data_IF_826260873222
#
_entry.id   IF_826260873222
#
_cell.length_a   1.000
_cell.length_b   1.000
_cell.length_c   1.000
_cell.angle_alpha   90.00
_cell.angle_beta   90.00
_cell.angle_gamma   90.00
#
_symmetry.space_group_name_H-M   'P 1'
#
loop_
_entity.id
_entity.type
_entity.pdbx_description
1 polymer ?
#
# COMPACT_ATOMS: atom_id res chain seq x y z
N UNK A 1 41.82 -39.39 -33.92
CA UNK A 1 40.54 -39.27 -32.72
C UNK A 1 41.11 -38.56 -31.37
N UNK A 2 42.25 -38.37 -31.13
CA UNK A 2 42.36 -37.81 -29.61
C UNK A 2 42.89 -36.46 -30.07
N UNK A 3 43.49 -36.13 -30.74
CA UNK A 3 43.68 -34.51 -31.44
C UNK A 3 42.62 -33.39 -31.51
N UNK A 4 41.10 -34.28 -31.93
CA UNK A 4 40.00 -33.41 -31.56
C UNK A 4 39.44 -33.62 -30.02
N UNK A 5 39.00 -34.28 -29.67
CA UNK A 5 38.74 -34.56 -28.08
C UNK A 5 39.88 -33.52 -27.18
N UNK A 6 40.87 -32.92 -27.61
CA UNK A 6 41.70 -32.63 -26.64
C UNK A 6 41.54 -31.12 -27.15
N UNK A 7 41.35 -30.55 -28.56
CA UNK A 7 40.73 -29.53 -28.39
C UNK A 7 39.62 -28.85 -28.72
N UNK A 8 38.71 -30.41 -28.07
CA UNK A 8 37.53 -29.76 -27.40
C UNK A 8 37.01 -29.19 -25.71
N UNK A 9 38.34 -29.61 -25.19
CA UNK A 9 38.54 -29.50 -24.02
C UNK A 9 39.57 -28.14 -23.63
N UNK A 10 40.14 -27.39 -24.96
CA UNK A 10 41.36 -26.31 -24.58
C UNK A 10 40.23 -25.41 -24.54
N UNK A 11 41.01 -24.07 -23.51
CA UNK A 11 40.22 -22.63 -23.56
C UNK A 11 40.22 -21.85 -24.83
N UNK A 12 39.53 -21.09 -24.59
CA UNK A 12 38.79 -20.28 -25.68
C UNK A 12 40.26 -19.25 -26.51
N UNK A 13 40.79 -18.48 -25.37
CA UNK A 13 42.14 -17.98 -25.57
C UNK A 13 43.29 -18.62 -26.41
N UNK A 14 43.06 -19.63 -26.12
CA UNK A 14 44.76 -20.31 -26.73
C UNK A 14 44.03 -20.84 -28.04
N UNK A 15 42.54 -21.27 -28.24
CA UNK A 15 42.47 -21.68 -29.60
C UNK A 15 41.93 -20.14 -30.91
N UNK A 16 42.15 -18.86 -30.21
CA UNK A 16 42.05 -18.18 -30.60
C UNK A 16 43.94 -17.99 -31.15
N UNK A 17 44.74 -18.22 -30.64
CA UNK A 17 46.24 -18.21 -30.69
C UNK A 17 46.62 -18.98 -31.66
N UNK A 18 45.87 -20.41 -31.40
CA UNK A 18 46.77 -21.32 -32.26
C UNK A 18 45.99 -21.49 -33.97
N UNK A 19 45.15 -20.63 -34.22
CA UNK A 19 43.94 -20.88 -35.55
C UNK A 19 43.46 -19.73 -36.45
N UNK A 20 43.75 -18.54 -35.51
CA UNK A 20 43.66 -17.09 -35.74
C UNK A 20 41.86 -17.18 -36.01
N UNK A 21 40.84 -17.92 -35.81
CA UNK A 21 39.27 -17.79 -35.68
C UNK A 21 38.89 -17.10 -34.90
N UNK A 22 38.88 -15.63 -34.84
CA UNK A 22 37.91 -14.15 -34.72
C UNK A 22 37.32 -14.86 -33.49
N UNK A 23 37.05 -14.86 -32.33
CA UNK A 23 36.06 -15.69 -30.73
C UNK A 23 34.66 -14.57 -30.87
N UNK A 24 34.27 -14.54 -32.29
CA UNK A 24 32.85 -13.81 -31.85
C UNK A 24 31.43 -14.48 -31.03
N UNK A 25 31.93 -15.75 -30.59
CA UNK A 25 30.99 -16.34 -29.37
C UNK A 25 31.51 -15.58 -28.09
N UNK A 26 32.35 -15.59 -28.02
CA UNK A 26 33.00 -14.83 -26.69
C UNK A 26 32.78 -13.15 -26.82
N UNK A 27 32.66 -12.56 -28.13
CA UNK A 27 32.47 -11.36 -28.39
C UNK A 27 30.81 -11.22 -27.89
N UNK A 28 29.93 -11.83 -28.40
CA UNK A 28 28.98 -11.96 -28.07
C UNK A 28 28.40 -12.02 -26.55
N UNK A 29 29.07 -13.15 -25.89
CA UNK A 29 28.82 -13.81 -25.07
C UNK A 29 28.97 -11.88 -23.44
N UNK A 30 30.16 -11.59 -23.72
CA UNK A 30 30.39 -10.29 -23.17
C UNK A 30 29.19 -9.25 -23.55
N UNK A 31 28.82 -8.74 -25.20
CA UNK A 31 28.17 -8.14 -25.55
C UNK A 31 26.69 -8.35 -24.41
N UNK A 32 26.52 -9.73 -24.60
CA UNK A 32 25.17 -10.15 -23.64
C UNK A 32 25.02 -9.75 -22.17
N UNK A 33 25.90 -10.04 -21.47
CA UNK A 33 26.17 -9.20 -19.98
C UNK A 33 25.98 -8.15 -20.28
N UNK A 34 26.77 -7.37 -21.11
CA UNK A 34 26.96 -5.41 -20.94
C UNK A 34 25.09 -5.38 -21.03
N UNK A 35 24.55 -5.75 -22.18
CA UNK A 35 23.50 -5.27 -22.66
C UNK A 35 22.37 -5.89 -21.32
N UNK A 36 22.43 -6.76 -20.79
CA UNK A 36 21.73 -7.29 -19.94
C UNK A 36 21.91 -6.99 -18.36
N UNK A 37 23.37 -6.27 -18.25
CA UNK A 37 23.70 -4.71 -17.08
C UNK A 37 23.22 -3.79 -16.97
N UNK A 38 23.39 -3.32 -18.27
CA UNK A 38 22.14 -2.19 -18.53
C UNK A 38 20.74 -1.79 -18.39
N UNK A 39 20.42 -3.11 -19.13
CA UNK A 39 18.94 -3.32 -18.74
C UNK A 39 18.77 -3.08 -17.36
N UNK A 40 19.07 -3.70 -16.34
CA UNK A 40 18.89 -4.02 -15.34
C UNK A 40 18.93 -2.77 -14.71
N UNK A 41 19.85 -1.79 -14.49
CA UNK A 41 20.28 -1.06 -14.12
C UNK A 41 19.23 0.18 -14.24
N UNK A 42 18.87 0.48 -15.36
CA UNK A 42 17.97 1.13 -15.84
C UNK A 42 16.26 1.10 -15.65
N UNK A 43 16.21 -0.46 -15.58
CA UNK A 43 15.48 -1.44 -14.51
C UNK A 43 14.92 -0.60 -12.96
N UNK A 44 16.34 -0.85 -12.45
CA UNK A 44 16.22 -0.51 -11.56
C UNK A 44 16.13 0.57 -10.49
N UNK A 45 16.59 1.61 -11.17
CA UNK A 45 16.90 3.14 -11.49
C UNK A 45 14.93 3.70 -11.18
N UNK A 46 14.48 2.77 -12.36
CA UNK A 46 12.78 3.45 -12.34
C UNK A 46 12.03 2.80 -10.85
N UNK A 47 12.50 1.37 -11.09
CA UNK A 47 11.59 0.96 -9.84
C UNK A 47 11.90 1.35 -8.99
N UNK A 48 12.95 2.20 -8.25
CA UNK A 48 13.35 2.47 -7.18
C UNK A 48 12.63 3.66 -6.73
N UNK A 49 12.09 4.87 -7.72
CA UNK A 49 11.54 5.79 -7.87
C UNK A 49 10.50 5.39 -7.62
N UNK A 50 9.80 4.86 -8.17
CA UNK A 50 8.34 4.60 -7.64
C UNK A 50 8.15 3.84 -5.91
N UNK A 51 9.09 3.30 -5.80
CA UNK A 51 8.73 2.90 -4.64
C UNK A 51 9.44 3.92 -3.63
N UNK A 52 10.14 4.36 -4.21
CA UNK A 52 10.47 5.91 -2.68
C UNK A 52 9.20 6.40 -3.07
N UNK A 53 8.34 6.98 -4.26
CA UNK A 53 6.87 7.61 -4.47
C UNK A 53 6.13 7.14 -3.11
N UNK A 54 5.80 5.57 -3.50
CA UNK A 54 4.85 4.78 -2.49
C UNK A 54 5.11 5.24 -1.28
N UNK A 55 6.35 4.46 -0.55
CA UNK A 55 6.89 5.19 0.53
C UNK A 55 6.81 6.30 1.01
N UNK A 56 7.23 7.48 0.51
CA UNK A 56 6.82 8.61 1.06
C UNK A 56 5.35 8.91 1.08
N UNK A 57 4.67 8.59 0.07
CA UNK A 57 3.46 8.84 -0.14
C UNK A 57 2.24 7.82 1.08
N UNK A 58 2.85 6.51 1.61
CA UNK A 58 2.46 5.86 2.93
C UNK A 58 2.33 6.78 3.82
N UNK A 59 3.72 7.36 4.21
CA UNK A 59 4.15 7.93 5.12
C UNK A 59 3.16 8.99 5.76
N UNK A 60 2.92 9.69 4.75
CA UNK A 60 1.96 11.07 4.38
C UNK A 60 0.65 10.30 5.09
N UNK A 61 -0.02 9.34 4.42
CA UNK A 61 -1.05 9.09 4.55
C UNK A 61 -1.00 8.47 6.44
N UNK A 62 -0.03 8.06 6.86
CA UNK A 62 -0.32 7.13 8.04
C UNK A 62 -0.48 8.86 8.97
N UNK A 63 0.74 9.60 8.90
CA UNK A 63 0.25 11.11 9.53
C UNK A 63 -1.08 11.80 9.10
N UNK A 64 -1.40 11.41 8.40
CA UNK A 64 -2.68 12.32 7.63
C UNK A 64 -4.20 11.81 8.66
N UNK A 65 -3.96 10.20 8.51
CA UNK A 65 -5.29 8.88 8.78
C UNK A 65 -5.15 8.79 10.04
N UNK A 66 -4.21 8.79 10.99
CA UNK A 66 -3.54 7.96 12.16
C UNK A 66 -3.65 8.94 13.55
N UNK A 67 -4.12 9.19 14.22
CA UNK A 67 -4.42 10.14 15.10
C UNK A 67 -2.98 9.81 16.10
N UNK A 68 -2.15 10.79 16.29
CA UNK A 68 -1.11 10.72 17.35
C UNK A 68 0.01 9.51 16.76
N UNK A 69 -0.11 9.40 15.29
CA UNK A 69 0.97 8.61 14.83
C UNK A 69 2.55 9.49 14.87
N UNK A 70 3.87 8.50 15.17
CA UNK A 70 5.31 9.48 14.97
C UNK A 70 5.72 8.01 14.14
N UNK A 71 6.61 8.66 13.68
CA UNK A 71 7.75 7.96 12.59
C UNK A 71 8.19 6.64 13.04
N UNK A 72 8.49 6.18 14.58
CA UNK A 72 9.61 5.62 14.83
C UNK A 72 8.39 4.01 15.43
N UNK A 73 6.99 4.09 15.56
CA UNK A 73 5.64 3.64 16.17
C UNK A 73 5.14 2.77 15.33
N UNK A 74 5.76 2.37 14.12
CA UNK A 74 5.12 1.34 13.04
C UNK A 74 4.66 0.20 13.51
N UNK A 75 5.18 -0.47 13.84
CA UNK A 75 4.72 -2.21 14.56
C UNK A 75 3.80 -1.78 15.88
N UNK A 76 4.46 -0.94 16.72
CA UNK A 76 3.96 -0.73 18.08
C UNK A 76 2.71 0.32 18.24
N UNK A 77 1.76 0.98 17.18
CA UNK A 77 1.08 1.76 17.40
C UNK A 77 -0.30 1.12 17.73
N UNK A 78 -0.84 1.06 19.09
CA UNK A 78 -1.89 0.62 19.64
C UNK A 78 -3.03 1.32 20.06
N UNK A 79 -4.16 0.98 19.98
CA UNK A 79 -5.09 1.75 21.02
C UNK A 79 -5.81 0.56 22.01
N UNK A 80 -5.93 1.14 23.07
CA UNK A 80 -6.43 0.55 24.54
C UNK A 80 -7.57 0.39 25.50
N UNK A 81 -7.85 1.71 24.86
CA UNK A 81 -9.58 2.48 25.01
C UNK A 81 -10.77 2.70 24.34
N UNK A 82 -11.90 1.74 24.49
CA UNK A 82 -12.92 1.65 23.73
C UNK A 82 -13.25 3.47 23.11
N UNK A 83 -13.00 4.40 24.14
CA UNK A 83 -13.49 5.88 23.47
C UNK A 83 -12.33 6.01 22.45
N UNK A 84 -10.87 6.04 22.90
CA UNK A 84 -9.75 6.22 21.65
C UNK A 84 -9.96 5.40 20.33
N UNK A 85 -10.74 4.27 20.57
CA UNK A 85 -10.89 3.13 19.11
C UNK A 85 -12.22 4.16 18.61
N UNK A 86 -13.04 4.49 18.91
CA UNK A 86 -14.36 5.40 18.70
C UNK A 86 -13.41 7.05 17.82
N UNK A 87 -12.44 7.43 18.89
CA UNK A 87 -12.02 9.30 18.30
C UNK A 87 -11.01 8.77 17.22
N UNK A 88 -10.20 7.51 16.94
CA UNK A 88 -9.78 7.17 15.80
C UNK A 88 -10.60 7.13 14.39
N UNK A 89 -11.22 6.61 14.76
CA UNK A 89 -12.41 6.39 13.60
C UNK A 89 -12.99 7.22 12.86
N UNK A 90 -13.42 8.28 13.94
CA UNK A 90 -13.67 9.64 13.61
C UNK A 90 -12.88 10.94 13.59
N UNK A 91 -11.85 10.30 14.00
CA UNK A 91 -10.35 11.37 13.16
C UNK A 91 -10.04 11.03 11.80
N UNK A 92 -9.64 9.66 11.61
CA UNK A 92 -9.46 9.29 10.31
C UNK A 92 -10.96 9.28 8.91
N UNK A 93 -11.99 9.82 9.81
CA UNK A 93 -13.17 10.12 8.56
C UNK A 93 -13.13 11.42 8.52
N UNK A 94 -13.41 12.65 9.47
CA UNK A 94 -13.19 13.62 9.30
C UNK A 94 -11.85 14.33 8.09
N UNK A 95 -10.74 13.75 8.43
CA UNK A 95 -9.15 13.70 7.55
C UNK A 95 -9.53 13.55 6.40
N UNK A 96 -10.49 12.55 5.86
CA UNK A 96 -10.49 12.01 5.19
C UNK A 96 -11.53 12.84 4.36
N UNK A 97 -12.71 13.50 4.86
CA UNK A 97 -13.61 14.64 4.26
C UNK A 97 -12.81 15.59 4.02
N UNK A 98 -12.09 16.39 4.71
CA UNK A 98 -11.26 17.30 4.72
C UNK A 98 -9.86 17.36 4.04
N UNK A 99 -9.50 16.38 3.56
CA UNK A 99 -8.17 15.80 2.52
C UNK A 99 -7.75 16.81 1.58
N UNK A 100 -8.59 17.55 0.71
CA UNK A 100 -8.71 18.45 -0.10
C UNK A 100 -7.92 19.98 0.60
N UNK A 101 -8.18 20.36 2.18
CA UNK A 101 -8.26 21.68 1.98
C UNK A 101 -6.62 21.21 3.23
N UNK A 102 -6.71 19.90 3.90
CA UNK A 102 -5.33 20.05 4.96
C UNK A 102 -4.49 19.61 3.75
N UNK A 103 -4.03 18.37 3.00
CA UNK A 103 -3.06 17.91 2.04
C UNK A 103 -2.28 18.90 1.47
N UNK A 104 -1.43 18.96 1.63
CA UNK A 104 -0.38 19.18 0.71
C UNK A 104 -0.29 18.85 -0.77
N UNK A 105 -0.08 17.49 -0.74
CA UNK A 105 0.07 16.53 -2.02
C UNK A 105 -1.08 16.53 -2.46
N UNK A 106 -1.14 16.33 -4.04
CA UNK A 106 -1.49 16.25 -5.31
C UNK A 106 -2.91 15.23 -5.07
N UNK A 107 -3.16 15.11 -4.09
CA UNK A 107 -4.27 13.84 -3.67
C UNK A 107 -6.17 14.23 -4.13
N UNK A 108 -6.11 13.73 -4.68
CA UNK A 108 -7.77 13.43 -5.35
C UNK A 108 -8.72 12.94 -4.78
N UNK A 109 -10.33 12.56 -4.74
CA UNK A 109 -10.75 11.35 -4.31
C UNK A 109 -10.70 10.69 -5.76
N UNK A 110 -11.26 9.06 -5.99
CA UNK A 110 -11.00 8.86 -7.16
C UNK A 110 -13.25 8.87 -7.64
N UNK A 111 -12.97 9.11 -8.94
CA UNK A 111 -14.32 9.79 -9.46
C UNK A 111 -15.26 8.60 -10.54
N UNK A 112 -16.24 7.82 -9.90
CA UNK A 112 -16.76 7.06 -10.85
C UNK A 112 -17.99 7.56 -11.54
N UNK A 113 -17.77 8.37 -12.41
CA UNK A 113 -18.46 9.39 -13.13
C UNK A 113 -18.70 10.94 -12.31
N UNK A 114 -20.46 10.66 -11.98
CA UNK A 114 -20.64 11.87 -11.51
C UNK A 114 -20.65 12.22 -9.68
N UNK A 115 -20.24 10.52 -9.13
CA UNK A 115 -20.10 10.67 -7.69
C UNK A 115 -18.62 10.51 -7.59
N UNK A 116 -17.90 10.84 -6.57
CA UNK A 116 -16.69 10.92 -5.74
C UNK A 116 -16.84 9.24 -5.30
N UNK A 117 -15.39 8.71 -4.91
CA UNK A 117 -15.30 7.19 -4.22
C UNK A 117 -15.85 7.40 -2.98
N UNK A 118 -16.74 6.86 -2.20
CA UNK A 118 -17.09 6.93 -0.34
C UNK A 118 -15.58 6.37 -0.09
N UNK A 119 -15.80 6.56 1.56
CA UNK A 119 -14.70 5.67 2.12
C UNK A 119 -16.05 4.56 2.65
N UNK A 120 -15.53 3.61 2.93
CA UNK A 120 -16.42 2.67 3.29
C UNK A 120 -16.01 2.17 5.07
N UNK A 121 -16.52 2.23 5.86
CA UNK A 121 -16.13 1.86 7.22
C UNK A 121 -16.79 0.24 7.44
N UNK A 122 -15.77 -0.67 7.76
CA UNK A 122 -17.03 -1.78 7.75
C UNK A 122 -15.90 -2.59 9.19
N UNK A 123 -17.27 -3.48 9.99
CA UNK A 123 -16.55 -4.15 11.15
C UNK A 123 -16.79 -5.50 10.78
N UNK A 124 -15.82 -6.20 11.29
CA UNK A 124 -15.94 -7.58 11.20
C UNK A 124 -16.09 -8.37 12.21
N UNK A 125 -16.91 -9.39 12.92
CA UNK A 125 -17.53 -9.75 14.17
C UNK A 125 -18.26 -10.72 13.83
N UNK A 126 -18.23 -11.82 15.01
CA UNK A 126 -18.41 -13.50 15.03
C UNK A 126 -20.30 -13.40 14.86
N UNK A 127 -20.88 -13.85 14.17
CA UNK A 127 -22.33 -13.92 14.28
C UNK A 127 -22.90 -14.46 15.41
N UNK A 128 -22.54 -14.59 16.36
CA UNK A 128 -22.93 -15.24 17.70
C UNK A 128 -21.47 -15.22 18.25
N UNK A 129 -21.66 -14.46 19.23
CA UNK A 129 -20.15 -14.40 21.04
C UNK A 129 -20.82 -13.66 21.77
N UNK A 130 -21.83 -15.32 22.98
CA UNK A 130 -21.16 -14.93 24.38
C UNK A 130 -20.15 -15.29 25.23
N UNK A 131 -19.38 -14.42 25.72
CA UNK A 131 -18.03 -14.48 26.36
C UNK A 131 -18.14 -14.08 27.81
N UNK A 132 -18.24 -14.66 29.06
CA UNK A 132 -18.68 -14.68 30.52
C UNK A 132 -17.68 -14.87 30.94
N UNK A 133 -16.51 -14.59 31.35
CA UNK A 133 -15.34 -14.87 31.75
C UNK A 133 -15.26 -15.00 33.09
N UNK A 134 -16.19 -14.35 33.35
CA UNK A 134 -16.52 -13.99 35.38
C UNK A 134 -17.11 -16.03 35.46
N UNK A 135 -17.75 -16.48 34.86
CA UNK A 135 -18.47 -17.65 34.94
C UNK A 135 -18.26 -18.88 33.86
N UNK A 136 -16.83 -18.59 33.58
CA UNK A 136 -15.72 -19.47 32.89
C UNK A 136 -16.55 -20.11 31.76
N UNK A 137 -17.84 -19.68 31.45
CA UNK A 137 -18.59 -19.98 29.75
C UNK A 137 -18.48 -19.32 28.54
N UNK A 138 -18.21 -19.36 27.87
CA UNK A 138 -17.86 -19.06 26.12
C UNK A 138 -19.53 -19.98 25.37
N UNK A 139 -19.83 -18.84 24.34
CA UNK A 139 -20.73 -20.00 23.08
C UNK A 139 -20.40 -18.88 21.93
N UNK A 140 -19.58 -19.12 21.11
CA UNK A 140 -18.97 -18.41 19.93
C UNK A 140 -19.42 -19.19 18.73
N UNK A 141 -19.95 -18.41 17.70
CA UNK A 141 -19.96 -18.94 16.34
C UNK A 141 -18.90 -18.50 15.29
N UNK A 142 -18.15 -19.39 14.74
CA UNK A 142 -16.84 -18.33 14.36
C UNK A 142 -17.26 -18.27 13.02
N UNK A 143 -18.54 -18.24 12.17
CA UNK A 143 -18.63 -17.32 10.89
C UNK A 143 -18.82 -16.24 11.52
N UNK A 144 -18.27 -15.30 10.59
CA UNK A 144 -17.66 -13.74 10.49
C UNK A 144 -18.87 -12.77 9.48
N UNK A 145 -19.62 -12.03 10.35
CA UNK A 145 -20.53 -11.16 9.37
C UNK A 145 -19.81 -9.56 9.44
N UNK A 146 -20.15 -9.06 8.15
CA UNK A 146 -19.26 -7.76 8.08
C UNK A 146 -20.80 -6.83 7.81
N UNK A 147 -20.32 -5.72 8.90
CA UNK A 147 -21.13 -4.54 8.35
C UNK A 147 -20.78 -3.61 8.00
N UNK A 148 -20.75 -2.76 6.52
CA UNK A 148 -20.21 -1.24 5.89
C UNK A 148 -21.09 -0.41 6.69
N UNK A 149 -20.71 0.56 6.21
CA UNK A 149 -21.28 1.86 6.27
C UNK A 149 -20.09 3.15 5.29
N UNK A 150 -21.02 3.69 4.17
CA UNK A 150 -20.19 4.33 3.06
C UNK A 150 -20.56 6.03 3.72
N UNK A 151 -19.09 6.65 3.25
CA UNK A 151 -19.30 8.42 3.36
C UNK A 151 -18.69 8.81 2.43
N UNK A 152 -19.67 9.21 1.70
CA UNK A 152 -19.55 10.20 -0.01
C UNK A 152 -18.66 11.58 0.82
N UNK A 153 -17.47 12.19 -0.04
CA UNK A 153 -17.25 13.77 0.05
C UNK A 153 -18.10 14.44 -0.52
N UNK A 154 -18.77 15.67 0.11
CA UNK A 154 -19.28 16.52 -0.06
C UNK A 154 -20.66 16.41 0.05
N UNK A 155 -21.12 15.63 0.94
CA UNK A 155 -22.29 15.66 1.70
C UNK A 155 -21.86 16.92 2.71
N UNK A 156 -22.80 17.68 3.33
CA UNK A 156 -22.86 19.08 4.16
C UNK A 156 -22.82 17.53 5.48
N UNK A 157 -22.22 16.97 6.03
CA UNK A 157 -21.97 16.59 7.59
C UNK A 157 -22.16 17.96 8.26
N UNK A 158 -23.41 18.30 8.70
CA UNK A 158 -23.96 19.58 9.41
C UNK A 158 -22.92 19.37 10.87
N UNK A 159 -21.87 20.61 10.84
CA UNK A 159 -20.96 20.88 11.99
C UNK A 159 -21.84 21.23 12.84
N UNK A 160 -22.75 20.70 13.15
CA UNK A 160 -23.32 21.12 14.82
C UNK A 160 -22.12 20.93 15.73
N UNK A 161 -22.05 21.82 16.26
CA UNK A 161 -21.56 21.78 17.57
C UNK A 161 -21.54 19.98 18.42
N UNK A 162 -19.48 20.05 18.63
CA UNK A 162 -19.18 19.21 19.10
C UNK A 162 -20.24 18.44 20.60
N UNK A 163 -19.95 17.26 20.17
CA UNK A 163 -20.99 16.02 21.18
C UNK A 163 -22.56 15.43 20.86
N UNK A 164 -22.67 15.48 19.24
CA UNK A 164 -23.87 14.40 19.27
C UNK A 164 -23.42 13.65 18.25
N UNK A 165 -23.13 12.38 18.90
CA UNK A 165 -23.18 10.98 17.45
C UNK A 165 -24.14 11.07 16.20
N UNK A 166 -22.93 11.60 15.33
CA UNK A 166 -23.31 11.22 14.26
C UNK A 166 -22.78 10.43 12.99
N UNK A 167 -22.21 9.10 13.33
CA UNK A 167 -22.47 8.23 13.19
C UNK A 167 -23.01 6.90 13.94
N UNK A 168 -24.30 6.32 13.59
CA UNK A 168 -25.05 5.86 14.25
C UNK A 168 -24.28 3.80 14.22
N UNK A 169 -23.03 4.19 14.83
CA UNK A 169 -21.66 3.18 14.71
C UNK A 169 -21.57 2.95 15.71
N UNK A 170 -22.28 1.97 16.30
CA UNK A 170 -21.75 1.00 17.53
C UNK A 170 -21.10 -0.55 17.80
N UNK A 171 -19.88 -0.32 18.12
CA UNK A 171 -19.18 -1.62 17.82
C UNK A 171 -19.09 -2.49 19.26
N UNK A 172 -19.42 -3.49 18.84
CA UNK A 172 -19.51 -4.74 19.81
C UNK A 172 -18.40 -5.55 19.86
N UNK A 173 -17.47 -5.07 20.83
CA UNK A 173 -16.21 -5.21 20.81
C UNK A 173 -15.72 -6.41 21.83
N UNK A 174 -17.20 -7.37 22.21
CA UNK A 174 -16.93 -8.54 22.44
C UNK A 174 -16.77 -9.68 21.43
N UNK A 175 -17.68 -9.01 20.41
CA UNK A 175 -17.90 -10.08 19.41
C UNK A 175 -16.66 -9.62 18.20
N UNK A 176 -16.08 -8.43 18.33
CA UNK A 176 -15.48 -7.73 17.16
C UNK A 176 -14.46 -8.45 16.91
N UNK A 177 -13.95 -8.63 15.70
CA UNK A 177 -12.60 -9.30 15.17
C UNK A 177 -12.14 -8.03 14.94
N UNK A 178 -11.98 -7.29 13.91
CA UNK A 178 -11.30 -5.93 12.99
C UNK A 178 -12.43 -5.53 12.66
N UNK A 179 -12.58 -3.94 12.69
CA UNK A 179 -12.38 -2.33 12.15
C UNK A 179 -11.56 -2.56 11.04
N UNK A 180 -12.06 -1.92 9.98
CA UNK A 180 -11.44 -1.37 8.41
C UNK A 180 -12.01 -0.53 8.08
N UNK A 181 -11.05 0.59 7.57
CA UNK A 181 -11.65 1.77 6.99
C UNK A 181 -11.02 1.73 5.71
N UNK A 182 -11.79 1.39 4.25
CA UNK A 182 -11.19 1.50 3.47
C UNK A 182 -11.90 2.72 1.84
N UNK A 183 -10.90 3.17 1.45
CA UNK A 183 -10.84 4.39 0.69
C UNK A 183 -9.84 4.41 -0.48
N UNK A 184 -10.40 5.01 -1.96
CA UNK A 184 -9.30 5.10 -2.78
C UNK A 184 -9.07 6.69 -2.94
N UNK A 185 -7.82 6.81 -3.23
CA UNK A 185 -7.11 8.46 -3.53
C UNK A 185 -5.94 7.87 -5.00
N UNK A 186 -5.88 9.25 -5.45
CA UNK A 186 -4.90 9.45 -6.95
C UNK A 186 -4.19 10.38 -6.57
N UNK A 187 -3.25 10.05 -6.86
CA UNK A 187 -1.91 11.29 -7.17
C UNK A 187 -1.25 10.67 -7.94
N UNK A 188 -0.38 12.20 -8.49
CA UNK A 188 0.41 12.37 -9.97
C UNK A 188 1.67 12.11 -9.61
N UNK A 189 2.49 11.19 -10.11
CA UNK A 189 4.23 11.52 -9.90
C UNK A 189 4.55 12.42 -10.73
N UNK A 190 5.16 13.76 -9.79
CA UNK A 190 5.71 14.67 -10.49
C UNK A 190 7.22 14.54 -10.86
N UNK A 191 7.77 13.96 -10.07
CA UNK A 191 9.22 13.34 -10.07
C UNK A 191 9.52 12.80 -11.21
N UNK A 192 8.96 12.08 -12.14
CA UNK A 192 9.04 11.74 -13.41
C UNK A 192 9.19 12.71 -14.79
N UNK A 193 8.27 13.07 -14.05
CA UNK A 193 8.39 14.58 -15.37
C UNK A 193 10.00 14.94 -15.47
N UNK A 194 10.66 15.02 -14.70
CA UNK A 194 12.07 15.72 -14.61
C UNK A 194 13.14 14.70 -15.27
N UNK A 195 12.79 13.45 -15.52
CA UNK A 195 13.45 12.53 -16.20
C UNK A 195 12.69 12.55 -17.94
N UNK A 196 11.84 13.60 -18.17
CA UNK A 196 11.05 13.37 -19.76
C UNK A 196 10.72 12.23 -20.44
N UNK A 197 9.98 11.80 -18.75
CA UNK A 197 9.06 10.87 -19.06
C UNK A 197 7.15 11.27 -18.58
N UNK A 198 6.40 10.63 -19.40
CA UNK A 198 5.11 11.03 -19.25
C UNK A 198 5.07 10.84 -17.51
N UNK A 199 3.97 11.89 -16.76
CA UNK A 199 3.85 11.67 -15.34
C UNK A 199 3.01 10.07 -15.73
N UNK A 200 3.37 9.45 -14.31
CA UNK A 200 2.07 8.53 -14.21
C UNK A 200 1.54 9.07 -13.02
N UNK A 201 0.11 8.73 -13.26
CA UNK A 201 -1.03 8.88 -12.19
C UNK A 201 -1.20 7.31 -11.53
N UNK A 202 -0.84 7.14 -10.75
CA UNK A 202 -1.19 6.19 -9.22
C UNK A 202 -2.66 6.38 -8.37
N UNK A 203 -3.09 5.02 -8.27
CA UNK A 203 -4.15 4.57 -7.29
C UNK A 203 -4.02 4.00 -6.13
N UNK A 204 -4.14 4.43 -5.11
CA UNK A 204 -3.51 4.24 -3.65
C UNK A 204 -5.15 3.52 -3.16
N UNK A 205 -4.76 2.41 -2.83
CA UNK A 205 -6.19 1.95 -1.94
C UNK A 205 -6.26 1.61 -0.64
N UNK A 206 -6.49 2.42 0.29
CA UNK A 206 -5.72 2.52 1.63
C UNK A 206 -6.75 1.52 2.60
N UNK A 207 -6.03 0.71 3.47
CA UNK A 207 -7.34 0.05 4.32
C UNK A 207 -6.81 0.41 5.49
N UNK A 208 -7.34 0.85 6.53
CA UNK A 208 -6.74 1.32 7.70
C UNK A 208 -7.58 0.01 8.72
N UNK A 209 -6.92 -0.84 9.12
CA UNK A 209 -7.24 -1.91 10.13
C UNK A 209 -7.00 -1.21 11.64
N UNK A 210 -8.26 -1.73 12.23
CA UNK A 210 -7.92 -2.00 13.90
C UNK A 210 -8.16 -3.08 14.35
#
# INVERSE_FOLDING_TARGET
>A
MRRKLKFFFMNPCEKFWARGRKPWKLAIQILKIAMVTIQLVLFGLSNQMVVAFKEENTIAFKHLFLKGYMDRMDDTYAVYTQNDVYDQIVFAMNRYLELRNISVGNHAYENKGTKQSAMAICQHFYKQGSICPGNDTFDIDPEIETECFFVEPGEAFHIGTSEENKLNFTLDFHRLVTVELQFKLKAINLQTVRHQELPDCYDFTLTVCG
#
